data_IF_364431346044
#
_entry.id   IF_364431346044
#
_cell.length_a   1.000
_cell.length_b   1.000
_cell.length_c   1.000
_cell.angle_alpha   90.00
_cell.angle_beta   90.00
_cell.angle_gamma   90.00
#
_symmetry.space_group_name_H-M   'P 1'
#
loop_
_entity.id
_entity.type
_entity.pdbx_description
1 polymer ?
#
# COMPACT_ATOMS: atom_id res chain seq x y z
N UNK A 1 53.61 35.56 42.45
CA UNK A 1 52.37 35.51 42.35
C UNK A 1 52.38 34.83 40.53
N UNK A 2 51.89 33.80 40.66
CA UNK A 2 51.80 33.17 38.99
C UNK A 2 50.16 33.03 39.25
N UNK A 3 49.52 33.73 37.75
CA UNK A 3 48.05 33.48 37.56
C UNK A 3 48.25 32.22 36.97
N UNK A 4 47.23 30.91 37.06
CA UNK A 4 47.07 30.24 36.55
C UNK A 4 45.58 30.73 35.30
N UNK A 5 45.98 30.58 34.73
CA UNK A 5 44.39 30.83 33.42
C UNK A 5 43.74 29.49 33.15
N UNK A 6 42.78 28.88 33.68
CA UNK A 6 41.91 27.66 33.88
C UNK A 6 40.87 28.02 31.98
N UNK A 7 41.43 27.39 31.27
CA UNK A 7 41.11 26.85 30.10
C UNK A 7 40.05 26.38 30.03
N UNK A 8 38.74 26.40 29.85
CA UNK A 8 37.23 25.53 29.43
C UNK A 8 36.88 25.21 28.41
N UNK A 9 37.08 24.34 28.09
CA UNK A 9 37.08 23.79 27.04
C UNK A 9 35.01 23.10 27.57
N UNK A 10 34.43 23.75 26.36
CA UNK A 10 33.42 23.35 26.26
C UNK A 10 32.91 22.52 24.98
N UNK A 11 33.06 21.33 25.14
CA UNK A 11 32.93 20.11 24.58
C UNK A 11 31.35 20.29 23.74
N UNK A 12 31.12 20.80 22.65
CA UNK A 12 29.64 20.47 22.30
C UNK A 12 29.69 19.01 21.59
N UNK A 13 28.97 18.41 22.57
CA UNK A 13 28.51 17.41 22.05
C UNK A 13 27.53 16.81 21.06
N UNK A 14 27.85 16.96 20.06
CA UNK A 14 27.21 17.05 19.00
C UNK A 14 25.77 15.21 19.02
N UNK A 15 25.01 15.41 20.08
CA UNK A 15 24.30 13.77 20.29
C UNK A 15 23.75 13.38 18.64
N UNK A 16 24.32 13.13 17.70
CA UNK A 16 23.55 12.57 16.66
C UNK A 16 22.80 11.71 17.19
N UNK A 17 21.22 12.19 17.06
CA UNK A 17 20.09 11.05 17.55
C UNK A 17 20.26 10.01 16.68
N UNK A 18 21.05 8.73 17.00
CA UNK A 18 20.62 7.83 16.60
C UNK A 18 18.81 7.51 16.45
N UNK A 19 18.64 7.06 15.58
CA UNK A 19 17.05 6.94 14.98
C UNK A 19 17.02 5.36 15.36
N UNK A 20 16.77 5.30 16.94
CA UNK A 20 16.20 4.00 17.55
C UNK A 20 14.92 3.16 16.20
N UNK A 21 15.53 2.42 15.65
CA UNK A 21 14.77 1.48 14.73
C UNK A 21 14.00 0.56 15.65
N UNK A 22 12.62 0.43 15.19
CA UNK A 22 11.91 -0.53 16.03
C UNK A 22 12.60 -2.04 15.82
N UNK A 23 12.85 -3.04 16.28
CA UNK A 23 13.30 -4.17 16.45
C UNK A 23 12.95 -5.27 15.65
N UNK A 24 13.48 -5.48 14.49
CA UNK A 24 12.99 -6.44 13.64
C UNK A 24 11.88 -7.76 14.03
N UNK A 25 10.70 -8.04 13.66
CA UNK A 25 10.13 -8.66 13.94
C UNK A 25 8.95 -8.11 15.18
N UNK A 26 9.07 -7.01 15.27
CA UNK A 26 8.54 -6.23 16.66
C UNK A 26 7.05 -5.60 15.38
N UNK A 27 5.84 -5.38 16.50
CA UNK A 27 5.19 -4.28 15.24
C UNK A 27 4.20 -3.49 16.65
N UNK A 28 5.09 -2.65 17.67
CA UNK A 28 4.44 -1.56 18.40
C UNK A 28 3.28 -1.18 18.05
N UNK A 29 2.37 -0.79 18.32
CA UNK A 29 1.37 -0.01 17.86
C UNK A 29 1.20 1.39 16.83
N UNK A 30 0.92 1.62 16.18
CA UNK A 30 1.62 3.00 15.44
C UNK A 30 0.82 4.29 14.90
N UNK A 31 0.72 5.18 15.20
CA UNK A 31 0.05 6.63 15.12
C UNK A 31 0.89 7.72 14.27
N UNK A 32 -0.01 8.72 14.09
CA UNK A 32 0.58 9.70 12.61
C UNK A 32 0.63 11.04 13.91
N UNK A 33 1.96 11.03 13.52
CA UNK A 33 1.98 12.48 14.15
C UNK A 33 2.83 13.36 12.89
N UNK A 34 2.15 14.65 12.78
CA UNK A 34 2.51 15.24 11.65
C UNK A 34 2.50 14.64 10.19
N UNK A 35 3.48 14.44 9.46
CA UNK A 35 3.73 13.56 8.48
C UNK A 35 4.58 12.58 8.63
N UNK A 36 4.62 11.64 9.84
CA UNK A 36 5.70 10.35 10.39
C UNK A 36 4.60 9.55 10.72
N UNK A 37 5.16 8.10 10.96
CA UNK A 37 4.50 7.04 11.98
C UNK A 37 5.47 7.02 12.74
N UNK A 38 4.69 6.86 13.78
CA UNK A 38 5.55 6.23 14.99
C UNK A 38 5.08 5.59 16.36
N UNK A 39 5.92 4.62 16.84
CA UNK A 39 5.84 4.26 17.76
C UNK A 39 4.93 4.78 19.06
N UNK A 40 5.35 3.87 20.00
CA UNK A 40 4.75 4.64 21.36
C UNK A 40 5.61 5.07 22.47
N UNK A 41 7.05 5.06 21.47
CA UNK A 41 8.09 5.37 22.29
C UNK A 41 8.69 6.79 21.97
N UNK A 42 7.84 7.04 20.52
CA UNK A 42 8.30 8.25 19.94
C UNK A 42 9.71 7.52 18.49
N UNK A 43 9.51 6.61 18.42
CA UNK A 43 10.46 5.95 17.48
C UNK A 43 9.67 6.43 15.87
N UNK A 44 10.29 6.97 14.88
CA UNK A 44 10.19 7.06 13.71
C UNK A 44 9.79 5.91 13.05
N UNK A 45 9.10 5.15 12.41
CA UNK A 45 8.82 4.02 12.04
C UNK A 45 8.50 4.32 10.17
N UNK A 46 9.35 3.56 9.33
CA UNK A 46 9.06 3.84 7.88
C UNK A 46 8.65 2.52 7.12
N UNK A 47 7.64 2.16 6.57
CA UNK A 47 7.09 1.03 6.08
C UNK A 47 7.51 0.80 4.86
N UNK A 48 8.63 -0.55 4.37
CA UNK A 48 9.06 -1.06 3.39
C UNK A 48 8.04 -3.27 3.73
N UNK A 49 7.46 -3.26 2.23
CA UNK A 49 6.91 -4.47 1.94
C UNK A 49 6.45 -4.95 0.99
N UNK A 50 5.40 -5.79 1.00
CA UNK A 50 4.79 -6.23 -0.31
C UNK A 50 3.18 -5.92 -0.28
N UNK A 51 2.62 -6.40 -1.58
CA UNK A 51 1.19 -6.42 -1.59
C UNK A 51 0.85 -7.85 -2.00
N UNK A 52 0.04 -8.62 -1.28
CA UNK A 52 -0.36 -9.88 -2.36
C UNK A 52 -2.14 -10.12 -2.12
N UNK A 53 -2.48 -11.31 -2.79
CA UNK A 53 -3.73 -11.27 -2.80
C UNK A 53 -4.10 -12.30 -2.28
N UNK A 54 -5.38 -13.26 -1.74
CA UNK A 54 -5.28 -14.51 -1.40
C UNK A 54 -6.20 -14.99 -2.48
N UNK A 55 -6.49 -14.39 -3.63
CA UNK A 55 -6.79 -15.10 -4.84
C UNK A 55 -6.12 -16.38 -5.44
N UNK A 56 -6.79 -17.40 -5.75
CA UNK A 56 -6.42 -18.58 -6.34
C UNK A 56 -5.65 -18.43 -7.91
N UNK A 57 -5.86 -17.78 -8.68
CA UNK A 57 -5.52 -16.99 -10.02
C UNK A 57 -4.35 -16.23 -9.88
N UNK A 58 -4.31 -15.33 -9.35
CA UNK A 58 -2.72 -14.73 -8.60
C UNK A 58 -1.71 -15.64 -8.11
N UNK A 59 -2.55 -16.51 -7.21
CA UNK A 59 -1.62 -17.47 -6.80
C UNK A 59 -0.77 -19.01 -7.44
N UNK A 60 -1.17 -18.73 -8.88
CA UNK A 60 -1.10 -20.38 -9.33
C UNK A 60 -1.92 -21.75 -8.79
N UNK A 61 -3.06 -20.91 -8.54
CA UNK A 61 -4.22 -22.10 -7.97
C UNK A 61 -3.55 -22.88 -6.84
N UNK A 62 -2.59 -22.41 -6.45
CA UNK A 62 -1.88 -23.45 -5.14
C UNK A 62 -2.88 -23.84 -3.87
N UNK A 63 -4.04 -23.13 -4.26
CA UNK A 63 -5.15 -23.65 -2.99
C UNK A 63 -6.24 -24.35 -3.59
N UNK A 64 -6.30 -24.83 -4.97
CA UNK A 64 -7.42 -24.76 -5.56
C UNK A 64 -8.24 -24.05 -6.65
N UNK A 65 -9.02 -23.88 -7.84
CA UNK A 65 -9.52 -23.35 -8.60
C UNK A 65 -10.69 -22.06 -8.12
N UNK A 66 -11.14 -22.27 -6.82
CA UNK A 66 -12.29 -21.92 -6.30
C UNK A 66 -11.70 -20.82 -4.81
N UNK A 67 -12.64 -20.18 -4.78
CA UNK A 67 -12.33 -19.62 -3.44
C UNK A 67 -13.60 -19.99 -2.22
N UNK A 68 -13.64 -20.72 -1.76
CA UNK A 68 -14.54 -21.46 -0.42
C UNK A 68 -13.53 -22.25 0.37
N UNK A 69 -14.72 -22.17 1.35
CA UNK A 69 -14.35 -23.07 2.47
C UNK A 69 -13.50 -23.95 3.03
N UNK A 70 -13.07 -24.84 1.89
CA UNK A 70 -12.77 -25.96 1.54
C UNK A 70 -11.23 -25.54 1.51
N UNK A 71 -11.16 -24.54 0.96
CA UNK A 71 -9.50 -23.45 0.63
C UNK A 71 -9.22 -23.16 1.67
N UNK A 72 -9.87 -22.51 2.85
CA UNK A 72 -9.21 -21.53 3.66
C UNK A 72 -8.07 -22.13 4.36
N UNK A 73 -8.06 -23.16 4.69
CA UNK A 73 -6.67 -23.98 5.72
C UNK A 73 -5.36 -23.78 4.38
N UNK A 74 -5.04 -24.32 3.39
CA UNK A 74 -4.05 -24.26 2.59
C UNK A 74 -3.72 -22.58 2.32
N UNK A 75 -4.85 -22.12 1.65
CA UNK A 75 -4.35 -20.48 1.64
C UNK A 75 -3.57 -19.98 2.50
N UNK A 76 -4.23 -20.28 4.12
CA UNK A 76 -3.55 -19.70 5.54
C UNK A 76 -1.84 -20.76 5.74
N UNK A 77 -1.77 -21.74 5.26
CA UNK A 77 -0.36 -22.25 5.16
C UNK A 77 0.23 -21.87 4.18
N UNK A 78 0.00 -21.22 2.91
CA UNK A 78 0.78 -20.60 2.12
C UNK A 78 0.79 -19.07 2.50
N UNK A 79 0.31 -18.39 3.06
CA UNK A 79 0.83 -16.68 3.20
C UNK A 79 1.97 -17.37 4.31
N UNK A 80 1.34 -18.39 5.47
CA UNK A 80 2.32 -18.18 6.58
C UNK A 80 3.86 -18.69 6.49
N UNK A 81 4.39 -19.38 4.89
CA UNK A 81 5.03 -19.78 4.20
C UNK A 81 5.51 -18.22 3.66
N UNK A 82 4.88 -17.60 3.74
CA UNK A 82 5.05 -16.72 2.15
C UNK A 82 5.96 -15.36 3.49
N UNK A 83 4.59 -15.36 4.58
CA UNK A 83 5.12 -14.49 5.59
C UNK A 83 6.95 -14.75 6.39
N UNK A 84 6.84 -15.84 6.57
CA UNK A 84 8.20 -16.20 7.02
C UNK A 84 9.20 -15.96 5.70
N UNK A 85 9.15 -16.00 4.44
CA UNK A 85 10.13 -16.08 3.60
C UNK A 85 10.40 -14.32 3.97
N UNK A 86 9.47 -13.50 3.46
CA UNK A 86 9.63 -12.40 3.29
C UNK A 86 10.33 -11.13 4.75
N UNK A 87 9.95 -12.00 5.89
CA UNK A 87 10.75 -11.40 7.12
C UNK A 87 11.50 -11.94 7.64
N UNK A 88 12.75 -13.16 6.75
CA UNK A 88 13.59 -13.56 7.10
C UNK A 88 14.95 -12.77 6.95
N UNK A 89 15.34 -12.13 8.24
CA UNK A 89 16.42 -11.52 8.11
C UNK A 89 17.74 -11.73 7.99
N UNK A 90 17.88 -13.30 8.20
CA UNK A 90 19.12 -14.11 8.35
C UNK A 90 19.28 -14.26 6.80
N UNK A 91 18.49 -14.57 6.25
CA UNK A 91 18.23 -14.62 4.68
C UNK A 91 18.41 -13.29 3.90
N UNK A 92 18.04 -12.14 4.54
CA UNK A 92 18.36 -11.07 3.17
C UNK A 92 16.68 -10.27 3.33
N UNK A 93 15.85 -11.09 4.02
CA UNK A 93 14.28 -10.45 3.57
C UNK A 93 13.88 -9.88 5.01
N UNK A 94 13.57 -8.28 4.38
CA UNK A 94 13.34 -7.59 5.51
C UNK A 94 11.99 -7.20 5.58
N UNK A 95 10.99 -7.46 5.09
CA UNK A 95 9.55 -6.77 5.10
C UNK A 95 8.79 -6.32 6.55
N UNK A 96 8.51 -5.52 6.83
CA UNK A 96 7.78 -5.03 7.87
C UNK A 96 6.00 -4.84 7.71
N UNK A 97 6.04 -4.46 6.62
CA UNK A 97 4.69 -4.69 5.69
C UNK A 97 3.83 -5.59 5.06
N UNK A 98 2.97 -5.71 5.47
CA UNK A 98 1.92 -6.71 4.08
C UNK A 98 0.60 -6.27 3.34
N UNK A 99 0.77 -5.60 2.78
CA UNK A 99 -0.60 -5.16 2.06
C UNK A 99 -1.88 -6.26 1.41
N UNK A 100 -2.69 -6.30 2.44
CA UNK A 100 -3.66 -7.89 2.25
C UNK A 100 -4.36 -6.72 1.34
N UNK A 101 -5.16 -7.72 0.42
CA UNK A 101 -6.29 -7.64 -0.63
C UNK A 101 -7.11 -8.29 0.26
N UNK A 102 -8.31 -7.74 0.23
CA UNK A 102 -9.86 -8.65 0.43
C UNK A 102 -10.61 -9.09 -0.49
N UNK A 103 -9.94 -9.68 -1.80
CA UNK A 103 -9.87 -10.21 -2.82
C UNK A 103 -11.81 -10.57 -3.10
N UNK A 104 -12.26 -10.16 -4.23
CA UNK A 104 -13.32 -10.51 -4.99
C UNK A 104 -13.72 -11.75 -4.84
N UNK A 105 -12.41 -12.31 -5.46
CA UNK A 105 -13.13 -14.34 -5.43
C UNK A 105 -13.49 -14.86 -3.83
N UNK A 106 -13.20 -14.19 -2.94
CA UNK A 106 -14.02 -14.59 -1.30
C UNK A 106 -15.36 -14.16 -1.38
N UNK A 107 -15.26 -12.64 -1.50
CA UNK A 107 -16.20 -11.79 -1.02
C UNK A 107 -17.13 -11.89 -1.82
N UNK A 108 -17.12 -11.95 -3.31
CA UNK A 108 -18.00 -12.25 -4.13
C UNK A 108 -19.47 -13.81 -4.32
N UNK A 109 -20.89 -13.51 -4.18
CA UNK A 109 -21.59 -14.47 -4.02
C UNK A 109 -21.33 -15.19 -5.64
N UNK A 110 -20.44 -16.90 -5.83
CA UNK A 110 -20.70 -17.22 -6.65
C UNK A 110 -21.85 -17.72 -7.97
N UNK A 111 -22.98 -17.53 -7.17
CA UNK A 111 -24.45 -17.88 -7.43
C UNK A 111 -24.78 -16.72 -8.43
N UNK A 112 -24.43 -15.48 -7.51
CA UNK A 112 -24.92 -14.02 -8.25
C UNK A 112 -24.45 -13.67 -9.79
N UNK A 113 -25.36 -13.19 -10.47
CA UNK A 113 -24.81 -12.89 -11.86
C UNK A 113 -24.74 -11.16 -11.56
N UNK A 114 -23.28 -10.72 -12.64
CA UNK A 114 -23.08 -9.88 -12.58
C UNK A 114 -24.08 -8.95 -13.17
N UNK A 115 -24.60 -7.40 -13.14
CA UNK A 115 -25.15 -6.70 -13.94
C UNK A 115 -25.33 -6.42 -15.60
N UNK A 116 -23.51 -6.22 -15.27
CA UNK A 116 -22.73 -5.86 -16.73
C UNK A 116 -22.60 -4.49 -16.53
N UNK A 117 -22.61 -3.48 -15.88
CA UNK A 117 -22.32 -2.49 -15.62
C UNK A 117 -20.72 -1.74 -15.98
N UNK A 118 -20.25 -2.77 -15.38
CA UNK A 118 -18.24 -3.10 -14.74
C UNK A 118 -18.22 -4.04 -14.77
N UNK A 119 -16.60 -4.40 -15.17
CA UNK A 119 -16.20 -5.64 -15.49
C UNK A 119 -14.84 -5.86 -14.63
N UNK A 120 -14.58 -7.25 -14.46
CA UNK A 120 -13.25 -7.92 -13.85
C UNK A 120 -13.81 -6.93 -12.52
N UNK A 121 -12.00 -6.90 -11.62
CA UNK A 121 -12.45 -6.51 -10.17
C UNK A 121 -13.14 -4.86 -9.95
N UNK A 122 -13.87 -4.25 -11.09
CA UNK A 122 -14.63 -2.99 -10.56
C UNK A 122 -15.87 -3.80 -10.49
N UNK A 123 -16.50 -4.80 -10.75
CA UNK A 123 -17.54 -5.77 -10.61
C UNK A 123 -17.98 -5.37 -9.23
N UNK A 124 -18.49 -4.59 -8.51
CA UNK A 124 -19.12 -5.02 -7.14
C UNK A 124 -20.19 -5.77 -7.31
N UNK A 125 -21.22 -5.80 -8.71
CA UNK A 125 -22.42 -6.43 -8.28
C UNK A 125 -23.01 -7.16 -7.91
N UNK A 126 -21.73 -8.59 -7.53
CA UNK A 126 -21.84 -9.54 -7.29
C UNK A 126 -21.40 -9.51 -5.58
N UNK A 127 -21.26 -8.67 -4.66
CA UNK A 127 -20.77 -8.30 -4.02
C UNK A 127 -21.43 -8.99 -3.04
N UNK A 128 -21.10 -10.14 -1.98
CA UNK A 128 -21.82 -10.08 -0.36
C UNK A 128 -21.35 -9.83 0.48
N UNK A 129 -22.21 -8.86 1.88
CA UNK A 129 -21.28 -8.63 2.93
C UNK A 129 -21.67 -9.56 3.85
N UNK A 130 -22.29 -10.97 3.62
CA UNK A 130 -22.26 -12.07 4.47
C UNK A 130 -21.16 -12.84 4.28
N UNK A 131 -20.56 -13.20 2.74
CA UNK A 131 -19.43 -13.14 2.66
C UNK A 131 -18.89 -13.03 3.28
N UNK A 132 -18.50 -11.53 2.71
CA UNK A 132 -17.13 -10.83 3.84
C UNK A 132 -17.11 -10.60 4.89
N UNK A 133 -17.91 -10.86 6.06
CA UNK A 133 -18.13 -10.93 7.23
C UNK A 133 -17.76 -12.38 7.67
N UNK A 134 -18.13 -13.65 6.81
CA UNK A 134 -17.72 -15.14 6.90
C UNK A 134 -16.11 -14.73 6.82
N UNK A 135 -15.66 -14.42 5.74
CA UNK A 135 -14.08 -14.53 5.29
C UNK A 135 -13.62 -13.50 5.82
N UNK A 136 -13.71 -12.63 6.67
CA UNK A 136 -13.45 -11.43 7.49
C UNK A 136 -12.46 -12.64 8.70
N UNK A 137 -13.87 -13.68 9.29
CA UNK A 137 -13.55 -14.05 10.35
C UNK A 137 -12.57 -15.27 10.30
N UNK A 138 -12.82 -15.88 9.18
CA UNK A 138 -12.03 -17.29 8.98
C UNK A 138 -10.80 -17.48 8.39
N UNK A 139 -10.68 -16.28 6.96
CA UNK A 139 -9.41 -15.76 6.48
C UNK A 139 -8.35 -14.70 6.70
N UNK A 140 -9.38 -13.69 6.02
CA UNK A 140 -8.57 -12.21 6.38
C UNK A 140 -7.90 -12.02 7.51
N UNK A 141 -8.99 -12.02 8.75
CA UNK A 141 -8.34 -11.44 10.01
C UNK A 141 -7.18 -12.97 10.46
N UNK A 142 -7.36 -13.90 10.39
CA UNK A 142 -6.48 -14.94 10.58
C UNK A 142 -4.85 -14.78 9.70
N UNK A 143 -5.45 -14.57 8.76
CA UNK A 143 -3.77 -13.90 7.36
C UNK A 143 -3.28 -12.57 7.97
N UNK A 144 -4.15 -11.53 8.68
CA UNK A 144 -3.72 -10.51 9.27
C UNK A 144 -3.18 -10.83 10.51
N UNK A 145 -3.63 -11.24 11.44
CA UNK A 145 -2.84 -11.68 12.90
C UNK A 145 -1.23 -12.57 12.69
N UNK A 146 -1.53 -13.49 11.39
CA UNK A 146 -0.32 -14.27 11.43
C UNK A 146 0.61 -13.51 10.79
N UNK A 147 0.36 -12.20 9.86
CA UNK A 147 1.53 -11.53 9.52
C UNK A 147 1.84 -10.52 10.75
N UNK A 148 1.31 -9.94 11.52
CA UNK A 148 1.72 -9.78 12.73
C UNK A 148 2.86 -10.27 13.73
N UNK A 149 2.32 -11.99 13.49
CA UNK A 149 3.15 -13.13 14.41
C UNK A 149 4.79 -12.67 13.61
N UNK A 150 4.36 -12.53 12.30
CA UNK A 150 5.84 -12.61 11.91
C UNK A 150 6.28 -10.80 11.33
N UNK A 151 5.84 -10.30 12.71
CA UNK A 151 6.42 -8.82 12.63
C UNK A 151 5.73 -7.82 11.30
N UNK A 152 5.16 -7.90 10.81
CA UNK A 152 4.42 -7.40 9.64
C UNK A 152 3.30 -6.20 10.27
N UNK A 153 3.65 -5.18 10.03
CA UNK A 153 2.04 -4.58 9.66
C UNK A 153 1.33 -4.78 8.79
N UNK A 154 -0.17 -4.44 8.86
CA UNK A 154 -0.96 -4.80 7.90
C UNK A 154 -1.37 -3.63 7.07
N UNK A 155 -1.18 -3.43 5.68
CA UNK A 155 -2.70 -2.35 5.47
C UNK A 155 -4.35 -3.11 4.71
N UNK A 156 -4.65 -3.51 5.07
CA UNK A 156 -6.09 -3.90 4.45
C UNK A 156 -6.95 -2.95 3.30
N UNK A 157 -6.67 -3.21 2.04
CA UNK A 157 -7.61 -2.57 1.23
C UNK A 157 -8.84 -3.28 0.65
N UNK A 158 -9.63 -2.48 -0.07
CA UNK A 158 -10.83 -3.30 -0.43
C UNK A 158 -11.07 -4.69 -1.24
N UNK A 159 -12.53 -4.94 -1.07
CA UNK A 159 -12.25 -5.97 -2.60
C UNK A 159 -12.36 -5.26 -3.90
N UNK A 160 -11.43 -5.59 -5.10
CA UNK A 160 -11.36 -4.71 -6.39
C UNK A 160 -11.01 -3.75 -6.56
N UNK A 161 -11.30 -3.33 -7.68
CA UNK A 161 -11.07 -2.02 -7.81
C UNK A 161 -12.05 -1.26 -8.15
N UNK A 162 -11.54 0.82 -8.02
CA UNK A 162 -12.18 1.26 -8.66
C UNK A 162 -13.10 1.13 -9.91
N UNK A 163 -13.75 1.38 -9.96
CA UNK A 163 -14.76 2.01 -11.68
C UNK A 163 -14.06 3.14 -11.59
N UNK A 164 -14.34 3.10 -13.24
CA UNK A 164 -13.55 4.36 -14.04
C UNK A 164 -14.73 5.56 -12.86
N UNK A 165 -15.32 5.67 -12.76
CA UNK A 165 -16.10 7.54 -12.44
C UNK A 165 -16.67 6.68 -11.23
N UNK A 166 -16.19 7.70 -10.19
CA UNK A 166 -17.05 7.29 -8.67
C UNK A 166 -17.48 8.45 -7.91
N UNK A 167 -18.62 8.70 -7.71
CA UNK A 167 -19.56 9.69 -7.45
C UNK A 167 -19.76 9.91 -5.92
N UNK A 168 -19.77 10.89 -5.40
CA UNK A 168 -20.24 11.19 -3.83
C UNK A 168 -21.46 11.10 -3.64
N UNK A 169 -21.62 10.01 -2.87
CA UNK A 169 -23.35 9.81 -2.83
C UNK A 169 -23.64 8.60 -3.56
N UNK A 170 -23.13 8.01 -4.16
CA UNK A 170 -23.33 7.13 -5.61
C UNK A 170 -23.12 5.66 -5.34
N UNK A 171 -23.31 4.63 -5.49
CA UNK A 171 -23.57 3.09 -5.15
C UNK A 171 -21.94 2.69 -5.09
N UNK A 172 -21.05 2.90 -5.60
CA UNK A 172 -19.59 2.42 -5.32
C UNK A 172 -18.95 3.24 -3.84
N UNK A 173 -19.94 4.38 -3.13
CA UNK A 173 -19.03 4.83 -2.08
C UNK A 173 -20.09 4.12 -1.00
N UNK A 174 -21.63 3.33 -1.57
CA UNK A 174 -21.84 3.07 -0.50
C UNK A 174 -21.91 1.72 -0.30
N UNK A 175 -20.92 1.07 -1.63
CA UNK A 175 -20.18 -0.22 -1.16
C UNK A 175 -19.06 -0.11 -0.49
N UNK A 176 -18.32 0.98 -0.47
CA UNK A 176 -17.37 0.84 0.19
C UNK A 176 -17.51 1.15 2.33
N UNK A 177 -18.62 1.75 2.02
CA UNK A 177 -19.45 2.39 3.09
C UNK A 177 -19.92 0.66 4.22
N UNK A 178 -20.58 0.20 3.16
CA UNK A 178 -20.58 -1.29 3.86
C UNK A 178 -19.44 -2.22 3.90
N UNK A 179 -18.36 -2.38 2.88
CA UNK A 179 -16.68 -2.82 3.52
C UNK A 179 -16.75 -2.36 4.82
N UNK A 180 -16.49 -1.29 5.25
CA UNK A 180 -16.07 -0.69 5.93
C UNK A 180 -16.79 -0.62 7.23
N UNK A 181 -17.56 -0.67 7.24
CA UNK A 181 -18.61 -0.61 8.63
C UNK A 181 -18.68 -2.71 8.49
N UNK A 182 -18.26 -3.55 7.92
CA UNK A 182 -17.91 -4.54 8.16
C UNK A 182 -16.81 -4.83 8.78
N UNK A 183 -15.58 -4.28 8.62
CA UNK A 183 -14.06 -4.52 9.15
C UNK A 183 -14.07 -3.82 9.73
N UNK A 184 -14.38 -2.48 10.49
CA UNK A 184 -14.42 -1.60 10.94
C UNK A 184 -14.69 -1.91 12.72
N UNK A 185 -15.87 -2.47 12.56
CA UNK A 185 -16.70 -2.67 13.61
C UNK A 185 -16.23 -4.09 14.38
N UNK A 186 -15.70 -5.25 13.56
CA UNK A 186 -15.17 -6.34 14.06
C UNK A 186 -13.92 -6.19 15.06
N UNK A 187 -14.55 -6.90 16.25
CA UNK A 187 -13.61 -6.42 17.52
C UNK A 187 -12.05 -6.76 17.37
N UNK A 188 -12.05 -8.11 16.78
CA UNK A 188 -10.83 -8.80 16.30
C UNK A 188 -10.12 -7.75 15.76
N UNK A 189 -10.45 -7.36 14.55
CA UNK A 189 -9.69 -6.06 13.91
C UNK A 189 -9.66 -4.71 14.53
N UNK A 190 -10.56 -4.03 15.80
CA UNK A 190 -10.73 -3.06 16.41
C UNK A 190 -9.24 -3.87 17.27
N UNK A 191 -9.07 -4.65 18.31
CA UNK A 191 -7.81 -4.61 19.16
C UNK A 191 -6.97 -5.08 18.34
N UNK A 192 -6.72 -4.73 17.32
CA UNK A 192 -5.13 -5.15 16.69
C UNK A 192 -5.15 -3.50 15.45
N UNK A 193 -5.36 -2.59 16.33
CA UNK A 193 -5.99 -1.50 14.84
C UNK A 193 -4.40 -0.51 14.87
N UNK A 194 -3.40 -0.98 15.98
CA UNK A 194 -2.03 -0.22 16.23
C UNK A 194 -1.06 -1.12 15.40
N UNK A 195 -1.46 -2.21 14.18
CA UNK A 195 -0.98 -3.17 13.71
C UNK A 195 -1.64 -3.58 12.31
N UNK A 196 -2.96 -3.03 12.60
CA UNK A 196 -3.74 -2.82 11.00
C UNK A 196 -4.14 -1.73 10.92
N UNK A 197 -4.55 -1.58 9.33
CA UNK A 197 -4.52 -0.07 8.82
C UNK A 197 -5.33 -0.13 7.78
N UNK A 198 -6.41 0.35 7.19
CA UNK A 198 -7.39 0.54 5.83
C UNK A 198 -6.95 1.30 5.32
N UNK A 199 -6.93 1.11 4.03
CA UNK A 199 -6.86 1.54 2.55
C UNK A 199 -7.83 2.09 1.84
N UNK A 200 -9.04 3.09 2.08
CA UNK A 200 -9.90 2.90 1.66
C UNK A 200 -10.72 2.50 0.18
N UNK A 201 -9.91 2.94 -0.77
CA UNK A 201 -9.96 2.36 -1.92
C UNK A 201 -9.04 2.02 -2.81
N UNK A 202 -8.66 1.46 -4.05
CA UNK A 202 -8.26 0.80 -5.11
C UNK A 202 -8.29 1.66 -6.63
N UNK A 203 -7.12 2.40 -6.54
CA UNK A 203 -7.39 3.24 -8.00
C UNK A 203 -8.34 3.88 -8.27
N UNK A 204 -8.98 4.90 -7.47
CA UNK A 204 -9.80 5.98 -7.84
C UNK A 204 -9.28 6.75 -9.58
N UNK A 205 -10.40 6.60 -10.46
CA UNK A 205 -9.81 6.99 -11.39
C UNK A 205 -10.60 8.66 -12.20
N UNK A 206 -11.67 8.72 -11.88
CA UNK A 206 -12.66 9.88 -11.93
C UNK A 206 -13.27 9.90 -10.35
N UNK A 207 -13.13 11.21 -9.54
CA UNK A 207 -13.87 11.42 -8.71
C UNK A 207 -14.70 12.21 -8.57
N UNK A 208 -15.89 12.49 -8.74
CA UNK A 208 -16.77 13.22 -8.86
C UNK A 208 -17.59 13.94 -7.57
N UNK A 209 -18.26 14.97 -7.52
CA UNK A 209 -19.10 15.13 -6.56
C UNK A 209 -20.68 14.85 -6.30
N UNK A 210 -21.46 15.27 -5.58
CA UNK A 210 -22.57 14.91 -5.71
C UNK A 210 -23.46 15.30 -6.98
N UNK A 211 -22.91 16.04 -7.46
CA UNK A 211 -23.75 16.55 -8.95
C UNK A 211 -22.88 16.06 -10.27
N UNK A 212 -22.00 15.47 -9.70
CA UNK A 212 -21.48 14.10 -11.12
C UNK A 212 -20.57 15.50 -11.53
N UNK A 213 -19.86 16.19 -11.16
CA UNK A 213 -18.62 17.23 -11.50
C UNK A 213 -17.33 16.90 -10.75
N UNK A 214 -16.52 16.80 -11.45
CA UNK A 214 -14.86 16.84 -10.84
C UNK A 214 -14.45 18.23 -10.38
N UNK A 215 -14.34 18.31 -8.87
CA UNK A 215 -13.94 19.38 -8.19
C UNK A 215 -12.87 19.34 -7.46
N UNK A 216 -12.23 20.18 -6.84
CA UNK A 216 -10.77 20.09 -6.05
C UNK A 216 -12.18 19.40 -4.69
N UNK A 217 -13.38 19.76 -4.79
CA UNK A 217 -14.11 19.55 -3.39
C UNK A 217 -14.19 17.67 -3.31
N UNK A 218 -14.28 17.28 -4.59
CA UNK A 218 -14.97 15.74 -4.75
C UNK A 218 -13.96 14.84 -4.16
N UNK A 219 -12.81 14.75 -4.03
CA UNK A 219 -12.43 13.76 -3.27
C UNK A 219 -12.34 13.56 -1.41
N UNK A 220 -12.58 14.65 -1.15
CA UNK A 220 -13.30 14.98 0.46
C UNK A 220 -15.03 14.86 0.58
N UNK A 221 -15.73 15.04 -0.33
CA UNK A 221 -17.17 14.55 -0.17
C UNK A 221 -17.22 12.97 -0.52
N UNK A 222 -16.21 12.13 -0.93
CA UNK A 222 -16.70 10.98 -1.53
C UNK A 222 -15.70 10.18 -0.15
N UNK A 223 -14.22 10.85 0.30
CA UNK A 223 -13.61 9.95 1.42
C UNK A 223 -14.13 9.94 2.81
N UNK A 224 -14.54 11.58 3.44
CA UNK A 224 -14.79 12.10 4.52
C UNK A 224 -16.01 11.00 4.95
N UNK A 225 -17.05 10.67 4.49
CA UNK A 225 -18.29 9.78 4.98
C UNK A 225 -17.94 8.53 5.57
N UNK A 226 -16.77 7.86 4.98
CA UNK A 226 -16.04 6.94 4.61
C UNK A 226 -15.32 6.76 6.30
N UNK A 227 -14.33 7.56 6.68
CA UNK A 227 -14.07 7.86 7.79
C UNK A 227 -14.23 7.95 8.75
N UNK A 228 -15.76 8.95 8.71
CA UNK A 228 -16.94 9.07 9.73
C UNK A 228 -17.04 7.76 10.14
N UNK A 229 -17.40 6.84 9.13
CA UNK A 229 -18.10 5.69 9.85
C UNK A 229 -17.26 4.78 10.17
N UNK A 230 -15.69 4.64 9.59
CA UNK A 230 -14.98 3.71 10.22
C UNK A 230 -14.61 4.07 11.48
N UNK A 231 -14.43 5.42 12.28
CA UNK A 231 -14.16 6.22 13.32
C UNK A 231 -15.54 5.84 14.22
N UNK A 232 -16.69 5.83 14.04
CA UNK A 232 -18.21 6.01 15.05
C UNK A 232 -18.41 4.37 15.12
N UNK A 233 -17.55 3.14 14.40
CA UNK A 233 -17.22 2.02 14.37
C UNK A 233 -16.45 1.64 15.68
N UNK A 234 -15.29 2.72 16.48
CA UNK A 234 -14.46 3.01 17.21
C UNK A 234 -13.24 1.87 16.70
N UNK A 235 -13.13 2.08 15.44
CA UNK A 235 -11.36 1.89 14.72
C UNK A 235 -10.49 2.94 15.32
N UNK A 236 -9.65 2.45 15.36
CA UNK A 236 -8.66 4.20 15.64
C UNK A 236 -7.03 3.88 15.37
N UNK A 237 -7.20 2.91 14.51
CA UNK A 237 -5.41 2.81 13.60
C UNK A 237 -5.99 3.36 12.36
N UNK A 238 -4.85 3.47 11.80
CA UNK A 238 -4.47 4.47 10.88
C UNK A 238 -5.26 4.01 9.32
N UNK A 239 -6.05 4.77 8.68
CA UNK A 239 -6.55 5.17 7.61
C UNK A 239 -6.05 5.99 6.42
N UNK A 240 -5.53 5.03 5.41
CA UNK A 240 -4.87 5.71 4.77
C UNK A 240 -5.91 5.96 3.26
N UNK A 241 -5.97 7.09 3.02
CA UNK A 241 -6.67 7.86 1.87
C UNK A 241 -6.17 8.09 0.75
N UNK A 242 -6.51 7.53 -0.90
CA UNK A 242 -6.81 7.11 -1.65
C UNK A 242 -6.73 8.76 -2.60
N UNK A 243 -6.14 9.08 -3.75
CA UNK A 243 -6.08 9.78 -4.39
C UNK A 243 -6.76 9.86 -5.83
N UNK A 244 -7.20 10.71 -6.79
CA UNK A 244 -7.93 9.90 -8.15
C UNK A 244 -6.54 10.13 -8.79
N UNK A 245 -6.79 9.77 -10.41
CA UNK A 245 -6.17 9.41 -11.43
C UNK A 245 -4.89 8.37 -11.20
N UNK A 246 -5.86 7.07 -11.04
CA UNK A 246 -5.26 6.19 -10.39
C UNK A 246 -4.00 6.42 -9.17
N UNK A 247 -4.78 6.82 -8.30
CA UNK A 247 -4.32 6.92 -6.82
C UNK A 247 -3.03 7.88 -6.90
N UNK A 248 -2.80 8.66 -8.16
CA UNK A 248 -1.45 9.63 -8.20
C UNK A 248 -1.80 10.67 -7.90
N UNK A 249 -3.12 11.45 -7.98
CA UNK A 249 -3.14 13.11 -7.71
C UNK A 249 -4.01 13.23 -6.67
N UNK A 250 -3.28 13.70 -5.72
CA UNK A 250 -3.71 14.29 -4.00
C UNK A 250 -3.80 15.73 -3.89
N UNK A 251 -4.15 16.99 -4.73
CA UNK A 251 -4.03 18.53 -5.14
C UNK A 251 -5.33 19.05 -4.43
N UNK A 252 -6.45 18.02 -4.57
CA UNK A 252 -7.67 18.49 -4.07
C UNK A 252 -8.22 18.41 -2.17
N UNK A 253 -6.68 17.64 -1.94
CA UNK A 253 -6.65 17.66 0.04
C UNK A 253 -5.43 18.64 0.18
N UNK A 254 -5.33 19.09 -0.29
CA UNK A 254 -4.54 20.93 -0.19
C UNK A 254 -5.14 21.56 0.38
N UNK A 255 -6.67 22.03 -0.28
CA UNK A 255 -7.64 22.90 -0.18
C UNK A 255 -8.83 22.25 0.90
N UNK A 256 -9.22 20.99 0.87
CA UNK A 256 -10.11 20.43 1.06
C UNK A 256 -9.71 19.21 1.98
N UNK A 257 -8.78 18.88 2.86
CA UNK A 257 -8.22 18.10 3.72
C UNK A 257 -8.90 17.36 4.18
N UNK A 258 -8.72 16.05 4.30
CA UNK A 258 -9.71 14.65 5.31
C UNK A 258 -9.53 15.23 6.73
N UNK A 259 -9.89 15.40 7.47
CA UNK A 259 -10.84 15.48 8.87
C UNK A 259 -10.75 14.08 9.60
N UNK A 260 -9.92 14.39 10.77
CA UNK A 260 -9.57 13.34 11.42
C UNK A 260 -8.42 13.03 12.31
N UNK A 261 -7.95 11.93 13.19
CA UNK A 261 -7.26 11.91 14.14
C UNK A 261 -6.21 10.23 12.70
N UNK A 262 -5.50 10.23 13.66
CA UNK A 262 -4.14 8.77 12.24
C UNK A 262 -4.82 8.35 10.63
N UNK A 263 -4.41 9.93 10.09
CA UNK A 263 -5.08 9.87 8.95
C UNK A 263 -3.49 9.93 7.97
N UNK A 264 -3.20 9.47 6.85
CA UNK A 264 -2.64 9.16 5.93
C UNK A 264 -2.74 9.03 4.59
N UNK A 265 -1.81 8.83 3.64
CA UNK A 265 -2.15 8.78 2.16
C UNK A 265 -1.92 7.74 1.23
N UNK A 266 -2.28 6.95 0.81
CA UNK A 266 -2.04 6.05 0.14
C UNK A 266 -1.97 5.94 -1.11
N UNK A 267 -0.64 6.05 -2.02
CA UNK A 267 -0.52 6.98 -3.36
C UNK A 267 0.39 5.27 -4.04
N UNK A 268 -0.37 5.61 -5.52
CA UNK A 268 0.54 4.35 -6.64
C UNK A 268 1.55 5.09 -7.21
N UNK A 269 2.18 4.82 -7.50
CA UNK A 269 3.71 5.22 -8.43
C UNK A 269 4.57 4.40 -9.30
N UNK A 270 4.19 4.21 -10.27
CA UNK A 270 4.89 3.70 -11.08
C UNK A 270 6.02 4.48 -12.24
N UNK A 271 7.32 5.23 -11.67
CA UNK A 271 8.14 5.72 -12.29
C UNK A 271 7.58 5.95 -13.71
N UNK A 272 8.16 4.51 -14.36
CA UNK A 272 7.95 4.49 -15.97
C UNK A 272 7.20 5.34 -16.70
N UNK A 273 6.08 5.24 -16.44
CA UNK A 273 5.12 6.23 -16.66
C UNK A 273 5.56 7.41 -17.23
N UNK A 274 6.69 7.78 -16.78
CA UNK A 274 7.39 9.44 -16.62
C UNK A 274 8.43 9.63 -17.20
N UNK A 275 9.03 8.61 -17.54
CA UNK A 275 10.44 8.37 -18.72
C UNK A 275 11.61 8.66 -17.66
N UNK A 276 11.65 8.19 -16.73
CA UNK A 276 12.91 8.90 -15.48
C UNK A 276 14.01 7.80 -15.77
N UNK A 277 15.46 8.83 -15.63
CA UNK A 277 16.49 7.70 -15.96
C UNK A 277 17.36 8.16 -14.47
N UNK A 278 18.32 7.65 -14.77
CA UNK A 278 19.25 7.55 -12.99
C UNK A 278 20.01 9.20 -13.56
N UNK A 279 19.61 10.06 -14.00
CA UNK A 279 20.18 11.58 -14.35
C UNK A 279 19.95 11.84 -13.16
N UNK A 280 20.80 13.42 -12.41
CA UNK A 280 20.55 14.18 -11.26
C UNK A 280 19.10 15.16 -11.41
N UNK A 281 19.09 15.59 -13.03
CA UNK A 281 17.87 16.35 -13.24
C UNK A 281 16.38 15.73 -13.57
N UNK A 282 16.37 14.56 -13.82
CA UNK A 282 15.58 13.69 -13.58
C UNK A 282 15.01 13.39 -12.19
N UNK A 283 16.22 12.82 -11.24
CA UNK A 283 15.41 13.30 -9.62
C UNK A 283 15.09 14.07 -9.30
N UNK A 284 15.07 15.50 -9.58
CA UNK A 284 14.90 16.63 -9.00
C UNK A 284 13.54 16.72 -9.87
N UNK A 285 13.45 17.18 -11.21
CA UNK A 285 12.13 16.16 -11.80
C UNK A 285 11.26 15.60 -11.06
N UNK A 286 11.52 14.79 -10.77
CA UNK A 286 10.94 13.31 -10.17
C UNK A 286 10.17 13.88 -8.68
N UNK A 287 10.98 14.10 -7.92
CA UNK A 287 10.70 15.01 -6.64
C UNK A 287 9.82 16.00 -6.91
N UNK A 288 10.02 17.16 -7.26
CA UNK A 288 8.83 18.41 -7.60
C UNK A 288 7.96 17.85 -8.54
N UNK A 289 7.72 16.46 -9.64
CA UNK A 289 6.08 16.95 -9.84
C UNK A 289 5.85 15.67 -8.67
N UNK A 290 6.23 14.66 -7.63
CA UNK A 290 5.49 13.95 -6.95
C UNK A 290 5.00 15.12 -6.26
N UNK A 291 5.95 15.92 -5.47
CA UNK A 291 4.99 17.10 -4.22
C UNK A 291 4.21 17.75 -5.02
N UNK A 292 4.29 18.44 -6.41
CA UNK A 292 3.20 19.12 -7.29
C UNK A 292 1.67 18.00 -7.25
N UNK A 293 1.73 16.73 -7.32
CA UNK A 293 0.92 15.92 -7.57
C UNK A 293 0.74 15.30 -6.19
N UNK A 294 1.41 15.33 -5.17
CA UNK A 294 1.20 14.75 -3.78
C UNK A 294 1.19 15.63 -2.86
N UNK A 295 0.91 17.29 -2.52
CA UNK A 295 1.04 18.09 -1.71
C UNK A 295 0.89 17.58 -0.45
N UNK A 296 0.22 16.66 0.09
CA UNK A 296 -0.13 16.20 1.35
C UNK A 296 0.83 15.90 2.44
N UNK A 297 2.33 15.52 1.53
CA UNK A 297 3.53 14.66 1.63
C UNK A 297 4.18 15.38 2.84
N UNK A 298 3.69 16.61 2.83
CA UNK A 298 4.52 17.90 4.04
C UNK A 298 3.95 17.66 4.91
N UNK A 299 2.63 17.22 5.43
CA UNK A 299 1.55 17.16 6.37
C UNK A 299 0.98 16.04 7.03
N UNK A 300 1.03 14.81 6.38
CA UNK A 300 0.56 13.75 6.96
C UNK A 300 1.67 12.26 5.99
N UNK A 301 1.61 11.58 6.99
CA UNK A 301 2.70 10.53 6.03
C UNK A 301 2.03 9.73 4.89
N UNK A 302 3.09 9.63 4.08
CA UNK A 302 2.54 9.03 2.94
C UNK A 302 3.26 7.37 2.89
N UNK A 303 2.17 6.54 2.23
CA UNK A 303 2.50 5.13 1.64
C UNK A 303 2.18 5.00 1.03
N UNK A 304 3.15 4.63 -0.35
CA UNK A 304 3.20 4.10 -1.77
C UNK A 304 2.70 2.45 -1.93
N UNK A 305 1.58 2.28 -1.85
CA UNK A 305 1.15 1.02 -2.02
C UNK A 305 0.87 0.14 -2.94
N UNK A 306 1.48 1.10 -4.30
CA UNK A 306 2.21 -0.30 -5.69
C UNK A 306 3.13 1.11 -6.13
N UNK A 307 4.08 0.07 -6.34
CA UNK A 307 4.94 0.93 -6.73
C UNK A 307 5.51 -0.59 -8.15
N UNK A 308 5.80 -0.22 -8.89
CA UNK A 308 6.41 -1.19 -9.82
C UNK A 308 6.61 -0.64 -11.16
N UNK A 309 7.99 -0.37 -11.73
CA UNK A 309 8.78 -0.24 -13.24
C UNK A 309 8.81 -2.04 -14.13
N UNK A 310 8.25 -2.38 -14.82
CA UNK A 310 9.09 -3.44 -15.57
C UNK A 310 9.17 -3.05 -17.06
N UNK A 311 10.34 -3.06 -17.52
CA UNK A 311 10.41 -2.91 -18.86
C UNK A 311 9.84 -4.55 -19.65
N UNK A 312 8.76 -4.36 -20.06
CA UNK A 312 8.62 -5.97 -21.01
C UNK A 312 9.90 -6.54 -21.05
N UNK A 313 9.50 -8.26 -21.82
CA UNK A 313 10.39 -9.14 -21.76
C UNK A 313 11.93 -7.92 -23.06
N UNK A 314 13.28 -8.84 -23.26
CA UNK A 314 13.40 -7.77 -24.05
C UNK A 314 13.11 -8.50 -25.18
N UNK A 315 13.23 -7.03 -26.12
CA UNK A 315 12.83 -6.90 -27.26
C UNK A 315 11.01 -6.29 -27.41
N UNK A 316 10.60 -6.58 -25.97
CA UNK A 316 8.95 -6.24 -26.43
C UNK A 316 8.95 -5.16 -26.47
N UNK A 317 7.38 -4.43 -27.24
CA UNK A 317 7.19 -3.17 -28.01
C UNK A 317 5.61 -3.20 -28.80
N UNK A 318 5.56 -2.39 -29.69
CA UNK A 318 4.62 -2.31 -30.45
C UNK A 318 4.68 -1.63 -31.57
N UNK A 319 3.91 -1.70 -32.54
CA UNK A 319 4.21 -0.40 -34.02
C UNK A 319 3.25 0.72 -33.80
N UNK A 320 3.32 1.47 -33.71
CA UNK A 320 2.80 2.85 -33.46
C UNK A 320 1.91 3.05 -35.16
N UNK A 321 1.14 3.91 -34.96
CA UNK A 321 0.04 4.31 -36.40
C UNK A 321 0.95 4.28 -37.65
N UNK A 322 2.50 4.89 -37.68
CA UNK A 322 3.01 4.76 -38.43
C UNK A 322 3.93 3.60 -38.89
N UNK A 323 3.81 2.63 -38.32
CA UNK A 323 4.54 1.06 -38.49
C UNK A 323 5.80 1.29 -37.88
N UNK A 324 6.34 2.18 -37.11
CA UNK A 324 7.51 1.80 -36.40
C UNK A 324 7.44 1.43 -35.70
N UNK A 325 8.27 0.45 -34.75
CA UNK A 325 8.48 -0.31 -33.33
C UNK A 325 9.04 0.80 -32.67
N UNK A 326 8.17 1.06 -31.37
CA UNK A 326 8.17 1.61 -30.23
C UNK A 326 8.67 0.51 -29.31
N UNK A 327 9.93 0.42 -28.29
CA UNK A 327 10.01 -0.32 -28.13
C UNK A 327 9.29 0.04 -26.50
N UNK A 328 9.28 -1.00 -25.36
CA UNK A 328 8.36 -1.07 -24.09
C UNK A 328 9.35 0.07 -23.63
N UNK A 329 8.69 0.79 -22.42
CA UNK A 329 9.75 1.12 -21.61
C UNK A 329 9.92 1.18 -20.19
N UNK A 330 9.13 -0.36 -20.20
CA UNK A 330 9.03 -0.78 -18.31
C UNK A 330 10.24 -1.19 -17.89
N UNK A 331 10.38 -1.61 -16.87
CA UNK A 331 11.26 -2.39 -16.38
C UNK A 331 10.33 -2.86 -14.67
N UNK A 332 10.72 -4.02 -14.23
CA UNK A 332 10.33 -4.49 -12.53
C UNK A 332 11.68 -3.26 -11.64
N UNK A 333 11.56 -3.79 -10.93
CA UNK A 333 12.68 -4.07 -9.65
C UNK A 333 13.57 -4.61 -10.08
N UNK A 334 13.19 -5.66 -10.56
CA UNK A 334 14.30 -6.82 -11.30
C UNK A 334 15.21 -6.41 -12.52
N UNK A 335 14.73 -5.43 -13.18
CA UNK A 335 15.71 -4.86 -14.22
C UNK A 335 16.19 -3.16 -13.70
N UNK A 336 15.74 -2.43 -12.59
CA UNK A 336 16.23 -1.39 -11.93
C UNK A 336 17.55 -0.85 -12.70
N UNK A 337 18.01 -1.44 -12.27
CA UNK A 337 19.70 -1.27 -12.99
C UNK A 337 20.15 -1.30 -14.70
N UNK A 338 19.30 -1.70 -15.13
CA UNK A 338 18.60 -1.89 -16.96
C UNK A 338 17.70 -0.64 -17.10
N UNK A 339 16.83 -0.21 -16.55
CA UNK A 339 15.89 0.49 -16.64
C UNK A 339 16.19 2.14 -16.35
N UNK A 340 17.69 2.01 -15.27
CA UNK A 340 17.52 3.46 -14.89
C UNK A 340 17.04 4.41 -14.24
N UNK A 341 16.09 3.63 -13.40
CA UNK A 341 14.75 4.64 -12.56
C UNK A 341 15.14 4.46 -11.23
N UNK A 342 15.99 3.35 -10.76
CA UNK A 342 16.16 3.11 -9.45
C UNK A 342 16.51 3.86 -8.63
N UNK A 343 17.61 4.43 -9.34
CA UNK A 343 18.39 5.73 -8.74
C UNK A 343 17.85 7.12 -8.13
N UNK A 344 16.96 7.31 -9.45
CA UNK A 344 16.21 8.52 -9.12
C UNK A 344 15.18 8.46 -8.11
N UNK A 345 14.87 7.11 -7.99
CA UNK A 345 13.27 7.09 -6.83
C UNK A 345 14.02 6.96 -5.91
N UNK A 346 14.93 6.13 -5.52
CA UNK A 346 15.72 6.39 -4.05
C UNK A 346 16.42 7.63 -4.04
N UNK A 347 16.53 8.58 -4.84
CA UNK A 347 16.73 9.96 -4.09
C UNK A 347 15.39 10.56 -3.79
N UNK A 348 14.34 10.44 -4.52
CA UNK A 348 13.06 11.18 -4.05
C UNK A 348 12.74 10.21 -2.71
N UNK A 349 13.03 8.94 -2.60
CA UNK A 349 12.36 8.19 -1.27
C UNK A 349 13.47 9.09 -0.01
N UNK A 350 15.14 9.22 -0.56
CA UNK A 350 16.00 9.78 0.54
C UNK A 350 15.87 11.18 0.76
N UNK A 351 14.70 11.83 -0.17
CA UNK A 351 14.75 13.34 0.00
C UNK A 351 13.78 13.41 1.25
N UNK A 352 12.45 12.86 1.48
CA UNK A 352 11.39 12.39 2.74
C UNK A 352 11.63 12.06 3.05
N UNK A 353 12.47 11.07 3.28
CA UNK A 353 12.73 10.06 4.29
C UNK A 353 11.78 9.43 5.30
N UNK A 354 10.38 9.34 4.96
CA UNK A 354 9.48 9.16 5.65
C UNK A 354 8.46 8.43 4.85
N UNK A 355 8.63 8.26 3.71
CA UNK A 355 8.01 7.46 2.77
C UNK A 355 7.72 5.90 2.81
N UNK A 356 6.61 5.89 3.33
CA UNK A 356 6.62 4.24 3.78
C UNK A 356 6.51 3.69 1.93
N UNK A 357 6.49 2.17 1.77
CA UNK A 357 5.99 1.38 0.65
C UNK A 357 5.56 0.17 0.69
N UNK A 358 4.20 -0.34 -0.29
CA UNK A 358 4.86 -1.84 -1.04
C UNK A 358 5.17 -2.13 -2.13
N UNK A 359 5.88 -2.92 -2.77
CA UNK A 359 5.85 -3.34 -3.87
C UNK A 359 4.88 -3.97 -4.17
N UNK A 360 4.02 -3.67 -6.02
CA UNK A 360 2.90 -4.54 -6.45
C UNK A 360 2.66 -5.97 -6.11
N UNK A 361 3.80 -6.45 -5.69
CA UNK A 361 3.50 -7.97 -5.84
C UNK A 361 4.93 -8.78 -5.02
N UNK A 362 4.51 -9.60 -4.49
CA UNK A 362 5.19 -10.86 -3.80
C UNK A 362 6.62 -11.21 -5.03
N UNK A 363 6.06 -11.52 -6.28
CA UNK A 363 7.12 -11.48 -7.16
C UNK A 363 8.11 -10.56 -7.75
N UNK A 364 7.88 -9.47 -6.86
CA UNK A 364 8.64 -7.91 -7.33
C UNK A 364 9.58 -7.89 -6.24
N UNK A 365 9.71 -8.84 -5.53
CA UNK A 365 10.57 -8.76 -4.36
C UNK A 365 11.54 -9.99 -4.12
N UNK A 366 10.96 -11.28 -3.85
CA UNK A 366 11.45 -12.36 -3.66
C UNK A 366 10.84 -13.84 -4.78
N UNK A 367 11.46 -15.05 -5.72
CA UNK A 367 11.11 -15.76 -5.48
C UNK A 367 10.84 -17.04 -4.36
N UNK A 368 9.35 -16.81 -4.45
CA UNK A 368 8.44 -17.20 -3.52
C UNK A 368 8.33 -19.03 -4.42
N UNK A 369 8.35 -19.39 -4.97
CA UNK A 369 8.37 -20.60 -5.81
C UNK A 369 9.97 -21.53 -5.31
N UNK A 370 10.71 -20.93 -5.53
CA UNK A 370 12.19 -21.33 -5.06
C UNK A 370 12.35 -21.64 -3.36
N UNK A 371 11.73 -20.42 -3.07
CA UNK A 371 11.57 -20.55 -1.30
C UNK A 371 10.55 -22.04 -1.10
N UNK A 372 9.31 -21.93 -1.85
CA UNK A 372 8.85 -23.02 -1.01
C UNK A 372 8.77 -24.29 -1.61
N UNK A 373 10.23 -24.44 -2.60
CA UNK A 373 10.72 -25.63 -2.96
C UNK A 373 11.96 -26.41 -2.51
N UNK A 374 12.90 -24.83 -1.64
CA UNK A 374 13.92 -25.07 -1.37
C UNK A 374 14.22 -25.14 0.45
N UNK A 375 13.51 -23.72 0.73
CA UNK A 375 13.38 -23.34 1.89
C UNK A 375 14.36 -21.62 2.31
N UNK A 376 15.28 -21.45 0.65
CA UNK A 376 15.89 -20.57 0.82
C UNK A 376 15.90 -19.20 -0.23
N UNK A 377 15.74 -18.25 1.06
CA UNK A 377 15.04 -16.95 0.48
C UNK A 377 15.65 -17.13 -1.14
N UNK A 378 15.37 -16.38 -2.27
CA UNK A 378 16.27 -15.61 -3.46
C UNK A 378 15.32 -14.26 -4.05
N UNK A 379 16.27 -13.26 -3.68
CA UNK A 379 15.67 -11.99 -4.20
C UNK A 379 15.11 -12.26 -5.45
N UNK A 380 13.96 -11.78 -6.12
CA UNK A 380 12.97 -12.12 -8.00
C UNK A 380 14.35 -11.26 -8.69
N UNK A 381 15.41 -10.51 -8.14
CA UNK A 381 15.94 -9.78 -9.28
C UNK A 381 17.66 -10.04 -8.18
N UNK A 382 18.75 -10.44 -9.48
CA UNK A 382 19.82 -10.38 -8.96
C UNK A 382 20.63 -9.72 -9.43
#
# INVERSE_FOLDING_TARGET
MKQAILSAIFGLCLTVGAWAQVPFGHTPPLHVDGNQLHDPQGNTVVLHGVMDTPSPYFNSWRWGNNANDAHVDACLQYFDKLYTAITDTTQGAFANVFRLHLDPCWTNDPDKKSDGKESGEADISRFSAQRLEKYLRSLYFPLARKAVGHGLYVVMRPPGVCPKTIQAGGEYQQYLMTVWDIVSRNDSVRKYAGQLSIELANEPVQVTDSTGQETPQALQQFFQPIVNKIRANGFTGIIWVPGSGWQSNYRGYATYPIRGYNIGYAVHDYPGWYGTSDSQTDAENGIRQFHEAVPVVDTHPVIITEVDWSPEKPGAGHYNEHGEWVPANYGTWATASTSKWGKTYKQLLDHYGNISMTLSGTGCYIDIDHYLSTGTVRPAFQ
#
